data_IF_414368414619
#
_entry.id   IF_414368414619
#
_cell.length_a   1.000
_cell.length_b   1.000
_cell.length_c   1.000
_cell.angle_alpha   90.00
_cell.angle_beta   90.00
_cell.angle_gamma   90.00
#
_symmetry.space_group_name_H-M   'P 1'
#
loop_
_entity.id
_entity.type
_entity.pdbx_description
1 polymer ?
#
# COMPACT_ATOMS: atom_id res chain seq x y z
N UNK A 1 8.00 0.18 -5.39
CA UNK A 1 6.22 0.42 -6.51
C UNK A 1 5.76 -0.73 -5.63
N UNK A 2 4.26 0.08 -5.17
CA UNK A 2 3.54 -0.97 -5.08
C UNK A 2 2.10 -1.15 -5.94
N UNK A 3 1.30 -1.96 -5.95
CA UNK A 3 0.18 -2.48 -6.44
C UNK A 3 -0.41 -2.91 -5.28
N UNK A 4 -1.65 -2.39 -5.33
CA UNK A 4 -3.09 -2.77 -4.24
C UNK A 4 -4.14 -3.49 -4.91
N UNK A 5 -4.80 -4.07 -3.92
CA UNK A 5 -6.36 -5.20 -4.50
C UNK A 5 -5.80 -5.78 -5.48
N UNK A 6 -4.35 -6.48 -5.50
CA UNK A 6 -4.44 -7.14 -6.60
C UNK A 6 -5.35 -9.18 -5.96
N UNK A 7 -6.07 -9.29 -7.37
CA UNK A 7 -6.88 -10.36 -6.92
C UNK A 7 -7.07 -10.83 -8.44
N UNK A 8 -7.45 -12.20 -8.59
CA UNK A 8 -7.77 -12.63 -9.54
C UNK A 8 -8.88 -11.99 -10.85
N UNK A 9 -10.06 -10.79 -10.34
CA UNK A 9 -10.69 -10.18 -11.15
C UNK A 9 -10.26 -8.92 -11.89
N UNK A 10 -8.94 -8.47 -11.50
CA UNK A 10 -8.88 -7.19 -11.50
C UNK A 10 -8.69 -7.01 -12.66
N UNK A 11 -7.97 -5.68 -13.17
CA UNK A 11 -7.60 -5.12 -14.63
C UNK A 11 -6.22 -6.12 -15.11
N UNK A 12 -6.16 -6.60 -15.55
CA UNK A 12 -4.60 -7.62 -15.50
C UNK A 12 -4.35 -7.00 -16.75
N UNK A 13 -4.97 -6.67 -17.87
CA UNK A 13 -4.13 -5.74 -19.12
C UNK A 13 -3.62 -4.47 -18.60
N UNK A 14 -4.32 -3.63 -17.67
CA UNK A 14 -3.12 -2.42 -17.31
C UNK A 14 -1.84 -3.12 -16.19
N UNK A 15 -2.64 -3.56 -15.23
CA UNK A 15 -1.51 -4.62 -14.46
C UNK A 15 -0.15 -4.84 -15.28
N UNK A 16 -0.42 -5.86 -16.47
CA UNK A 16 0.74 -6.08 -17.35
C UNK A 16 1.25 -5.00 -18.23
N UNK A 17 0.65 -3.95 -18.49
CA UNK A 17 1.52 -3.02 -19.24
C UNK A 17 2.40 -2.61 -18.25
N UNK A 18 1.93 -2.02 -16.92
CA UNK A 18 2.83 -1.48 -15.81
C UNK A 18 3.78 -2.45 -15.24
N UNK A 19 3.95 -3.91 -15.63
CA UNK A 19 4.81 -4.90 -15.31
C UNK A 19 5.89 -5.01 -16.54
N UNK A 20 5.33 -4.76 -17.34
CA UNK A 20 6.61 -4.95 -18.79
C UNK A 20 7.77 -3.99 -18.22
N UNK A 21 7.27 -2.58 -18.04
CA UNK A 21 7.79 -1.08 -18.02
C UNK A 21 8.88 -1.58 -16.91
N UNK A 22 8.31 -2.28 -15.68
CA UNK A 22 8.88 -2.34 -14.68
C UNK A 22 10.40 -3.47 -14.65
N UNK A 23 9.73 -4.67 -15.42
CA UNK A 23 10.78 -5.30 -15.62
C UNK A 23 11.74 -5.07 -16.58
N UNK A 24 11.29 -4.26 -18.14
CA UNK A 24 12.65 -3.66 -18.57
C UNK A 24 13.25 -2.78 -18.05
N UNK A 25 13.07 -2.27 -16.64
CA UNK A 25 14.02 -1.66 -16.11
C UNK A 25 14.86 -2.52 -14.66
N UNK A 26 14.15 -3.66 -14.56
CA UNK A 26 14.96 -4.48 -13.68
C UNK A 26 14.03 -4.05 -11.97
N UNK A 27 12.97 -3.16 -12.34
CA UNK A 27 12.34 -2.58 -11.09
C UNK A 27 11.45 -3.94 -10.31
N UNK A 28 11.80 -4.29 -9.27
CA UNK A 28 10.74 -5.06 -8.20
C UNK A 28 9.78 -4.15 -7.92
N UNK A 29 8.77 -4.61 -7.50
CA UNK A 29 7.34 -4.27 -6.97
C UNK A 29 6.70 -5.26 -6.03
N UNK A 30 5.92 -4.26 -4.92
CA UNK A 30 5.24 -5.03 -4.16
C UNK A 30 3.59 -5.24 -4.66
N UNK A 31 3.30 -6.47 -3.97
CA UNK A 31 2.29 -6.98 -5.06
C UNK A 31 1.32 -7.42 -3.20
N UNK A 32 0.15 -6.49 -3.33
CA UNK A 32 -0.64 -6.56 -1.96
C UNK A 32 -2.03 -7.22 -2.34
N UNK A 33 -2.00 -8.65 -2.65
CA UNK A 33 -2.77 -9.42 -2.76
C UNK A 33 -3.91 -9.72 -1.40
N UNK A 34 -5.21 -10.04 -1.93
CA UNK A 34 -6.21 -9.72 -1.38
C UNK A 34 -6.44 -11.56 -1.70
N UNK A 35 -6.39 -12.30 -0.42
CA UNK A 35 -6.38 -13.80 -0.30
C UNK A 35 -7.82 -14.08 -0.95
N UNK A 36 -8.79 -13.90 -0.38
CA UNK A 36 -10.01 -13.80 -0.75
C UNK A 36 -11.25 -12.67 -0.88
N UNK A 37 -11.01 -12.00 -2.23
CA UNK A 37 -11.59 -11.44 -2.66
C UNK A 37 -12.97 -11.29 -2.78
N UNK A 38 -13.76 -10.97 -1.70
CA UNK A 38 -15.84 -10.55 -1.87
C UNK A 38 -16.11 -9.43 -2.12
N UNK A 39 -15.23 -8.31 -2.42
CA UNK A 39 -15.53 -7.06 -2.79
C UNK A 39 -15.89 -6.81 -4.31
N UNK A 40 -17.15 -7.30 -4.55
CA UNK A 40 -17.70 -6.78 -6.34
C UNK A 40 -17.15 -5.51 -6.73
N UNK A 41 -16.72 -4.60 -6.42
CA UNK A 41 -16.18 -3.24 -6.84
C UNK A 41 -15.01 -3.35 -7.36
N UNK A 42 -13.81 -4.64 -7.14
CA UNK A 42 -12.74 -5.00 -7.72
C UNK A 42 -12.47 -6.17 -8.75
N UNK A 43 -14.05 -6.76 -8.93
CA UNK A 43 -14.27 -7.54 -10.22
C UNK A 43 -14.23 -6.84 -11.17
N UNK A 44 -13.42 -6.15 -12.02
CA UNK A 44 -13.26 -5.62 -12.74
C UNK A 44 -13.28 -6.15 -14.46
N UNK A 45 -12.46 -7.15 -14.02
CA UNK A 45 -12.14 -8.19 -15.23
C UNK A 45 -12.31 -9.69 -15.28
N UNK A 46 -12.24 -10.26 -16.33
CA UNK A 46 -12.22 -11.78 -16.45
C UNK A 46 -11.33 -12.19 -15.17
N UNK A 47 -12.25 -13.47 -14.77
CA UNK A 47 -11.77 -14.22 -13.99
C UNK A 47 -10.11 -14.90 -14.02
N UNK A 48 -8.63 -14.44 -13.86
CA UNK A 48 -8.08 -15.27 -14.36
C UNK A 48 -7.77 -16.47 -13.36
N UNK A 49 -7.19 -17.31 -14.21
CA UNK A 49 -7.73 -18.65 -13.71
C UNK A 49 -6.47 -19.36 -13.48
N UNK A 50 -4.66 -19.05 -13.65
CA UNK A 50 -3.63 -19.04 -13.25
C UNK A 50 -3.31 -17.93 -12.26
N UNK A 51 -4.18 -17.49 -11.01
CA UNK A 51 -4.06 -16.61 -10.34
C UNK A 51 -2.85 -16.77 -9.53
N UNK A 52 -2.45 -17.55 -8.59
CA UNK A 52 -1.55 -17.96 -8.05
C UNK A 52 -0.47 -18.36 -8.57
N UNK A 53 -0.37 -19.08 -9.89
CA UNK A 53 0.59 -19.66 -10.73
C UNK A 53 1.33 -18.04 -11.27
N UNK A 54 0.62 -16.96 -11.54
CA UNK A 54 1.12 -15.82 -11.51
C UNK A 54 1.84 -15.19 -10.96
N UNK A 55 1.10 -15.13 -9.44
CA UNK A 55 1.85 -15.09 -8.40
C UNK A 55 2.87 -15.15 -8.07
N UNK A 56 3.22 -16.76 -8.04
CA UNK A 56 4.53 -17.29 -7.80
C UNK A 56 5.58 -17.18 -9.11
N UNK A 57 5.27 -16.73 -10.31
CA UNK A 57 6.16 -16.69 -11.09
C UNK A 57 6.58 -14.97 -10.63
N UNK A 58 5.78 -14.16 -10.18
CA UNK A 58 6.18 -12.68 -9.74
C UNK A 58 7.49 -12.78 -9.10
N UNK A 59 7.08 -13.66 -7.71
CA UNK A 59 7.74 -14.14 -6.93
C UNK A 59 9.17 -14.31 -7.16
N UNK A 60 9.16 -15.54 -8.24
CA UNK A 60 10.11 -15.94 -8.75
C UNK A 60 11.67 -14.92 -9.28
N UNK A 61 10.82 -13.59 -9.53
CA UNK A 61 11.09 -12.50 -10.14
C UNK A 61 11.72 -11.35 -9.72
N UNK A 62 10.85 -11.80 -8.56
CA UNK A 62 12.03 -11.12 -7.03
C UNK A 62 10.75 -9.77 -6.65
N UNK A 63 9.59 -10.18 -7.41
CA UNK A 63 8.45 -9.33 -6.93
C UNK A 63 8.12 -9.32 -5.13
N UNK A 64 7.58 -8.72 -4.11
CA UNK A 64 7.13 -9.26 -2.85
C UNK A 64 5.53 -9.37 -2.67
N UNK A 65 5.23 -10.64 -2.41
CA UNK A 65 3.90 -10.65 -2.00
C UNK A 65 3.49 -10.33 -0.75
N UNK A 66 2.42 -9.05 -0.09
CA UNK A 66 2.45 -9.07 1.08
C UNK A 66 0.90 -8.85 1.09
N UNK A 67 0.45 -9.50 1.97
CA UNK A 67 -0.96 -9.69 2.51
C UNK A 67 -2.02 -8.51 2.21
N UNK A 68 -2.95 -8.24 1.49
CA UNK A 68 -3.90 -6.97 1.59
C UNK A 68 -4.96 -7.31 2.19
N UNK A 69 -5.10 -7.02 3.30
CA UNK A 69 -6.66 -7.73 4.26
C UNK A 69 -6.73 -9.25 4.49
N UNK A 70 -8.03 -9.30 3.99
CA UNK A 70 -8.56 -11.06 4.14
C UNK A 70 -8.93 -10.88 2.57
N UNK A 71 -11.00 -9.79 2.52
CA UNK A 71 -11.39 -10.12 1.82
C UNK A 71 -11.86 -8.77 1.32
N UNK A 72 -11.51 -8.05 1.96
CA UNK A 72 -11.44 -6.53 1.31
C UNK A 72 -12.77 -5.75 2.13
N UNK A 73 -13.51 -5.95 2.66
CA UNK A 73 -14.91 -5.96 3.15
C UNK A 73 -14.51 -5.14 4.58
N UNK A 74 -15.44 -3.93 4.13
CA UNK A 74 -15.14 -3.16 5.04
C UNK A 74 -16.21 -2.97 5.94
N UNK A 75 -16.75 -3.72 6.99
CA UNK A 75 -17.95 -3.77 7.82
C UNK A 75 -17.68 -3.76 9.03
N UNK A 76 -16.42 -2.31 9.26
CA UNK A 76 -16.35 -1.85 10.53
C UNK A 76 -16.49 -0.27 9.91
N UNK A 77 -17.56 0.67 11.12
CA UNK A 77 -16.69 1.97 10.78
C UNK A 77 -15.89 2.90 11.52
N UNK A 78 -15.05 2.71 11.47
CA UNK A 78 -13.63 2.92 11.97
C UNK A 78 -12.14 3.57 11.04
N UNK A 79 -12.49 4.80 11.41
CA UNK A 79 -11.23 5.18 10.19
C UNK A 79 -9.39 4.78 11.00
N UNK A 80 -9.48 3.73 11.84
CA UNK A 80 -8.11 3.44 12.65
C UNK A 80 -7.17 4.80 12.82
N UNK A 81 -5.96 4.19 12.85
CA UNK A 81 -5.26 5.74 13.25
C UNK A 81 -4.97 7.03 12.47
N UNK A 82 -5.49 6.64 11.23
CA UNK A 82 -5.03 7.52 10.26
C UNK A 82 -6.26 8.54 9.87
N UNK A 83 -7.24 7.89 10.15
CA UNK A 83 -8.36 8.83 9.84
C UNK A 83 -8.89 9.80 8.27
N UNK A 84 -8.11 8.58 7.43
CA UNK A 84 -8.19 8.58 5.78
C UNK A 84 -10.00 8.72 5.50
N UNK A 85 -9.94 7.71 6.16
CA UNK A 85 -11.49 6.70 5.81
C UNK A 85 -12.64 6.77 7.02
N UNK A 86 -13.89 6.53 6.56
CA UNK A 86 -14.58 6.21 7.93
C UNK A 86 -15.06 4.61 7.99
N UNK A 87 -14.48 4.06 7.01
CA UNK A 87 -14.79 2.49 7.08
C UNK A 87 -13.13 1.51 7.03
N UNK A 88 -13.67 0.58 7.74
CA UNK A 88 -12.24 -0.27 7.74
C UNK A 88 -12.91 -1.88 7.72
N UNK A 89 -11.67 -2.60 7.07
CA UNK A 89 -11.70 -4.24 7.54
C UNK A 89 -11.50 -4.60 8.65
N UNK A 90 -10.57 -3.87 9.34
CA UNK A 90 -9.97 -4.12 10.67
C UNK A 90 -10.25 -3.49 11.93
N UNK A 91 -9.73 -1.99 11.58
CA UNK A 91 -10.29 -1.04 12.77
C UNK A 91 -11.32 -0.88 13.22
N UNK A 92 -11.39 -1.08 14.64
CA UNK A 92 -12.88 -1.24 15.15
C UNK A 92 -13.00 -1.89 15.79
N UNK A 93 -12.56 -3.57 14.61
CA UNK A 93 -13.29 -4.70 15.36
C UNK A 93 -12.80 -5.45 16.64
N UNK A 94 -13.59 -6.34 17.12
CA UNK A 94 -13.05 -7.01 18.23
C UNK A 94 -11.38 -7.73 18.08
N UNK A 95 -10.51 -7.53 18.53
CA UNK A 95 -8.81 -8.23 18.86
C UNK A 95 -9.60 -9.83 18.01
N UNK A 96 -10.20 -10.63 18.19
CA UNK A 96 -10.06 -11.83 18.05
C UNK A 96 -10.83 -12.16 16.70
N UNK A 97 -11.48 -11.25 16.23
CA UNK A 97 -11.91 -10.71 14.94
C UNK A 97 -11.15 -10.38 14.09
N UNK A 98 -9.98 -9.46 14.13
CA UNK A 98 -9.17 -9.04 13.35
C UNK A 98 -8.01 -10.14 13.23
N UNK A 99 -7.64 -10.46 14.53
CA UNK A 99 -7.09 -12.36 14.53
C UNK A 99 -7.63 -13.07 13.66
N UNK A 100 -8.66 -13.83 13.44
CA UNK A 100 -9.10 -14.43 12.33
C UNK A 100 -8.66 -14.07 11.26
N UNK A 101 -9.37 -13.09 10.56
CA UNK A 101 -9.27 -12.26 9.42
C UNK A 101 -8.00 -12.63 8.84
N UNK A 102 -6.84 -12.47 9.57
CA UNK A 102 -5.27 -12.35 9.42
C UNK A 102 -4.82 -13.64 9.09
N UNK A 103 -5.34 -14.59 10.16
CA UNK A 103 -5.10 -15.75 9.63
C UNK A 103 -5.46 -16.98 8.65
N UNK A 104 -6.63 -16.17 8.30
CA UNK A 104 -7.18 -17.08 7.39
C UNK A 104 -6.35 -16.08 5.81
N UNK A 105 -6.09 -14.92 5.74
CA UNK A 105 -5.59 -14.64 4.76
C UNK A 105 -4.24 -15.22 4.68
N UNK A 106 -3.46 -15.77 5.53
CA UNK A 106 -2.28 -15.85 5.76
C UNK A 106 -1.95 -17.94 5.51
N UNK A 107 -3.33 -18.66 5.58
CA UNK A 107 -3.30 -19.73 5.84
C UNK A 107 -3.73 -19.70 3.59
N UNK A 108 -4.10 -18.74 3.65
CA UNK A 108 -4.42 -19.06 1.67
C UNK A 108 -3.36 -18.83 1.61
N UNK A 109 -2.51 -17.87 1.93
CA UNK A 109 -1.30 -17.54 0.88
C UNK A 109 -0.04 -18.50 1.20
N UNK A 110 -0.06 -18.88 2.49
CA UNK A 110 1.15 -20.36 2.80
C UNK A 110 0.42 -21.32 2.19
N UNK A 111 -0.66 -21.50 1.81
CA UNK A 111 -1.18 -23.16 1.01
C UNK A 111 -0.59 -22.90 -0.45
N UNK A 112 -0.40 -21.44 -0.76
CA UNK A 112 0.23 -21.77 -1.89
C UNK A 112 1.86 -20.85 -2.22
N UNK A 113 1.77 -21.45 -1.10
CA UNK A 113 3.65 -20.78 -0.90
C UNK A 113 3.77 -19.47 -1.57
N UNK A 114 3.08 -18.55 -0.94
CA UNK A 114 3.37 -17.22 -1.31
C UNK A 114 3.38 -15.97 -0.13
N UNK A 115 3.44 -16.93 0.62
CA UNK A 115 3.15 -15.52 2.55
C UNK A 115 4.00 -15.34 2.45
N UNK A 116 4.34 -13.72 2.91
CA UNK A 116 5.38 -13.39 3.69
C UNK A 116 5.23 -12.36 5.04
N UNK A 117 6.01 -11.83 5.77
CA UNK A 117 5.45 -11.50 7.08
C UNK A 117 5.24 -10.25 6.64
N UNK A 118 5.04 -9.58 5.55
CA UNK A 118 4.13 -7.79 5.14
C UNK A 118 3.21 -8.12 4.97
N UNK A 119 2.45 -7.32 5.61
CA UNK A 119 0.88 -6.69 5.68
C UNK A 119 0.68 -5.15 4.75
N UNK A 120 -0.55 -4.97 4.47
CA UNK A 120 -0.78 -3.78 3.52
C UNK A 120 -2.03 -3.83 3.54
N UNK A 121 -2.72 -2.71 4.36
CA UNK A 121 -3.82 -2.65 5.38
C UNK A 121 -5.11 -1.80 4.15
N UNK A 122 -6.13 -2.53 3.80
CA UNK A 122 -7.02 -2.03 2.89
C UNK A 122 -7.12 -0.65 3.39
N UNK A 123 -7.90 0.58 2.83
CA UNK A 123 -7.96 1.70 2.95
C UNK A 123 -6.90 2.82 3.87
N UNK A 124 -5.48 1.96 4.40
CA UNK A 124 -4.91 2.24 4.75
C UNK A 124 -5.74 2.43 6.56
N UNK A 125 -6.50 1.63 6.62
CA UNK A 125 -7.24 1.81 8.20
C UNK A 125 -6.77 0.70 8.96
N UNK A 126 -6.16 0.50 10.30
CA UNK A 126 -5.74 -0.04 11.03
C UNK A 126 -5.57 0.59 12.79
N UNK A 127 -6.06 -0.55 13.91
CA UNK A 127 -5.47 0.22 15.21
C UNK A 127 -4.73 -1.06 15.50
N UNK A 128 -4.59 -0.52 16.99
CA UNK A 128 -3.78 -1.17 17.83
C UNK A 128 -3.89 -2.80 18.19
N UNK A 129 -5.13 -3.02 18.33
CA UNK A 129 -5.64 -4.36 18.24
C UNK A 129 -5.40 -4.90 16.80
N UNK A 130 -5.20 -4.49 15.59
CA UNK A 130 -4.48 -5.43 14.45
C UNK A 130 -2.98 -5.11 14.09
N UNK A 131 -2.37 -4.28 14.87
CA UNK A 131 -0.80 -4.68 15.24
C UNK A 131 -0.76 -5.56 16.57
N UNK A 132 -1.25 -5.84 17.53
CA UNK A 132 -1.32 -6.61 17.99
C UNK A 132 -1.61 -8.53 17.65
N UNK A 133 -2.35 -8.75 16.93
CA UNK A 133 -2.83 -9.19 15.45
C UNK A 133 -1.70 -10.05 14.84
N UNK A 134 -1.32 -8.70 14.20
CA UNK A 134 0.23 -8.92 13.49
C UNK A 134 0.92 -9.86 14.15
N UNK A 135 2.03 -8.81 15.01
CA UNK A 135 2.72 -9.86 15.96
C UNK A 135 2.66 -11.25 16.33
N UNK A 136 1.41 -11.26 16.63
CA UNK A 136 0.39 -12.82 17.19
C UNK A 136 1.17 -14.06 15.73
N UNK A 137 0.63 -13.64 14.77
CA UNK A 137 0.66 -14.51 13.50
C UNK A 137 1.99 -13.94 12.92
N UNK A 138 2.86 -13.53 13.58
CA UNK A 138 4.24 -13.42 13.21
C UNK A 138 4.63 -12.53 12.00
N UNK A 139 3.36 -11.52 11.80
CA UNK A 139 4.31 -10.27 10.60
C UNK A 139 5.09 -9.76 11.58
N UNK A 140 6.02 -8.82 10.31
CA UNK A 140 6.98 -7.85 11.16
C UNK A 140 7.01 -6.95 10.08
N UNK A 141 6.50 -5.92 9.06
CA UNK A 141 6.64 -5.22 8.50
C UNK A 141 4.71 -4.76 7.72
N UNK A 142 4.77 -3.91 8.02
CA UNK A 142 3.65 -2.95 7.71
C UNK A 142 3.78 -1.68 6.68
N UNK A 143 3.02 -2.10 5.63
CA UNK A 143 3.58 -1.18 4.14
C UNK A 143 2.26 0.57 4.54
N UNK A 144 2.24 0.75 5.80
CA UNK A 144 1.63 1.99 5.96
C UNK A 144 2.58 3.12 6.74
N UNK A 145 2.22 4.15 6.88
CA UNK A 145 2.85 4.97 8.48
C UNK A 145 3.29 6.40 7.35
N UNK A 146 3.06 7.40 8.68
CA UNK A 146 3.42 8.92 8.14
C UNK A 146 4.73 9.15 8.82
N UNK A 147 5.87 9.02 7.91
CA UNK A 147 7.15 9.53 8.16
C UNK A 147 8.30 9.68 6.65
N UNK A 148 8.85 10.28 6.74
CA UNK A 148 9.76 10.36 5.57
C UNK A 148 10.52 9.26 5.14
N UNK A 149 11.38 8.25 6.56
CA UNK A 149 11.55 7.47 6.12
C UNK A 149 11.08 5.66 6.80
N UNK A 150 11.52 5.17 6.50
CA UNK A 150 11.27 3.66 7.29
C UNK A 150 11.57 3.65 8.53
N UNK A 151 10.81 3.17 9.68
CA UNK A 151 11.16 3.27 10.60
C UNK A 151 10.74 1.93 11.59
N UNK A 152 10.92 1.54 12.66
CA UNK A 152 10.64 0.22 13.77
C UNK A 152 9.64 1.21 14.63
N UNK A 153 8.87 0.14 15.56
CA UNK A 153 7.96 0.44 16.52
C UNK A 153 7.09 -0.50 16.85
N UNK A 154 7.45 -1.11 18.39
CA UNK A 154 7.04 -2.72 18.84
C UNK A 154 6.82 -3.76 17.93
N UNK A 155 8.22 -4.16 17.60
CA UNK A 155 8.43 -4.83 16.76
C UNK A 155 8.46 -4.64 15.36
N UNK A 156 7.63 -4.15 14.98
CA UNK A 156 7.07 -3.97 13.77
C UNK A 156 7.82 -2.68 12.55
N UNK A 157 8.37 -3.17 11.77
CA UNK A 157 8.80 -2.45 10.61
C UNK A 157 7.80 -1.66 9.74
N UNK A 158 8.20 -0.21 9.94
CA UNK A 158 6.93 0.55 8.82
C UNK A 158 7.77 1.41 7.66
N UNK A 159 6.82 0.86 6.64
CA UNK A 159 7.19 1.45 5.75
C UNK A 159 6.40 2.75 4.86
N UNK A 160 6.78 3.88 5.02
CA UNK A 160 5.65 4.87 4.93
C UNK A 160 5.05 5.26 3.63
N UNK A 161 3.97 5.41 3.73
CA UNK A 161 3.19 6.49 2.37
C UNK A 161 2.44 7.70 2.63
N UNK A 162 3.69 8.24 2.06
CA UNK A 162 3.63 9.85 2.69
C UNK A 162 2.47 10.46 1.24
N UNK A 163 2.66 9.97 0.04
CA UNK A 163 2.01 10.48 -1.38
C UNK A 163 1.95 8.73 -1.98
N UNK A 164 0.32 8.50 -2.54
CA UNK A 164 0.50 7.34 -3.66
C UNK A 164 0.49 8.41 -5.02
N UNK A 165 0.66 9.07 -5.47
CA UNK A 165 1.21 10.04 -6.45
C UNK A 165 3.09 10.32 -6.24
N UNK A 166 3.34 10.19 -7.61
CA UNK A 166 4.91 10.38 -7.45
C UNK A 166 5.44 11.73 -7.23
N UNK A 167 6.37 11.89 -6.03
CA UNK A 167 6.88 12.59 -5.39
C UNK A 167 8.16 12.97 -6.50
N UNK A 168 8.72 14.41 -6.46
CA UNK A 168 10.09 14.81 -6.89
C UNK A 168 10.73 14.22 -6.35
N UNK A 169 12.12 13.51 -7.56
CA UNK A 169 13.01 12.83 -7.05
C UNK A 169 14.26 13.20 -5.79
N UNK A 170 14.55 14.69 -5.93
CA UNK A 170 14.93 15.30 -4.86
C UNK A 170 14.76 15.42 -3.57
N UNK A 171 13.25 14.98 -3.24
CA UNK A 171 12.91 15.22 -1.95
C UNK A 171 13.89 13.87 -1.20
N UNK A 172 14.09 14.39 -0.13
CA UNK A 172 15.16 13.51 0.99
C UNK A 172 14.12 12.49 1.68
N UNK A 173 13.06 11.73 0.91
CA UNK A 173 12.57 11.07 1.64
C UNK A 173 11.89 9.57 0.70
N UNK A 174 11.67 8.51 1.18
CA UNK A 174 11.02 7.20 0.97
C UNK A 174 9.82 7.36 0.52
N UNK A 175 8.97 7.05 -0.75
CA UNK A 175 8.01 7.06 -1.02
C UNK A 175 7.23 5.82 -1.59
N UNK A 176 6.32 5.17 -1.06
CA UNK A 176 5.40 4.19 -2.21
C UNK A 176 4.74 4.72 -3.02
N UNK A 177 5.24 4.48 -4.29
CA UNK A 177 4.51 4.65 -5.38
C UNK A 177 3.16 3.91 -5.38
N UNK A 178 1.89 4.05 -5.26
CA UNK A 178 0.66 2.89 -4.94
C UNK A 178 0.01 3.16 -6.09
N UNK A 179 -0.37 2.17 -6.60
CA UNK A 179 -0.93 1.58 -7.93
C UNK A 179 -2.05 1.02 -7.57
N UNK A 180 -3.62 1.37 -7.93
CA UNK A 180 -4.70 0.63 -8.22
C UNK A 180 -4.94 0.29 -10.03
N UNK A 181 -4.93 -1.01 -10.42
CA UNK A 181 -5.31 -0.52 -11.81
C UNK A 181 -6.61 -0.74 -12.21
N UNK A 182 -7.43 -1.11 -11.45
CA UNK A 182 -8.55 -0.90 -11.81
C UNK A 182 -9.38 0.55 -12.18
N UNK A 183 -9.12 1.37 -11.03
CA UNK A 183 -9.45 3.29 -11.35
C UNK A 183 -8.10 3.84 -11.72
N UNK A 184 -7.37 3.53 -12.18
CA UNK A 184 -6.09 4.20 -12.87
C UNK A 184 -6.42 5.09 -14.39
N UNK A 185 -6.70 6.14 -14.70
CA UNK A 185 -7.18 6.54 -16.02
C UNK A 185 -5.82 6.50 -17.06
N UNK A 186 -6.56 6.46 -18.02
CA UNK A 186 -5.55 6.18 -19.11
C UNK A 186 -4.21 6.99 -19.45
N UNK A 187 -4.32 8.78 -19.09
CA UNK A 187 -3.82 9.76 -18.53
C UNK A 187 -2.86 9.57 -17.59
N UNK A 188 -3.04 8.87 -16.66
CA UNK A 188 -2.61 8.66 -15.42
C UNK A 188 -1.38 7.40 -15.60
N UNK A 189 -1.74 6.40 -16.45
CA UNK A 189 -1.25 5.26 -17.02
C UNK A 189 0.13 5.80 -17.48
N UNK A 190 0.16 6.66 -18.30
CA UNK A 190 0.78 7.14 -19.21
C UNK A 190 1.80 7.89 -18.90
N UNK A 191 1.23 8.78 -17.86
CA UNK A 191 2.26 9.79 -17.01
C UNK A 191 3.31 8.68 -15.96
N UNK A 192 2.42 7.51 -15.30
CA UNK A 192 3.41 6.64 -14.61
C UNK A 192 4.24 5.84 -15.34
N UNK A 193 3.87 5.63 -16.19
CA UNK A 193 5.21 5.03 -17.23
C UNK A 193 5.88 5.84 -17.48
N UNK A 194 6.00 7.18 -17.75
CA UNK A 194 6.85 8.04 -18.32
C UNK A 194 7.61 8.44 -17.12
N UNK A 195 7.52 8.93 -15.66
CA UNK A 195 7.83 8.54 -14.60
C UNK A 195 8.86 7.53 -14.65
N UNK A 196 8.30 6.21 -14.33
CA UNK A 196 9.31 4.97 -14.24
C UNK A 196 10.54 5.07 -15.38
N UNK A 197 9.90 5.38 -16.29
CA UNK A 197 10.82 5.64 -17.77
C UNK A 197 12.21 6.12 -17.35
N UNK A 198 11.94 7.44 -16.58
CA UNK A 198 12.97 9.11 -16.36
C UNK A 198 13.47 8.61 -15.35
N UNK A 199 12.84 8.03 -14.06
CA UNK A 199 13.37 7.80 -12.92
C UNK A 199 13.71 6.84 -12.26
N UNK A 200 13.62 5.39 -13.22
CA UNK A 200 14.05 4.15 -13.41
C UNK A 200 15.08 3.92 -12.05
N UNK A 201 16.10 4.70 -12.14
CA UNK A 201 17.27 4.21 -11.16
C UNK A 201 17.25 4.87 -9.87
N UNK A 202 16.35 5.66 -9.73
CA UNK A 202 15.62 6.05 -8.29
C UNK A 202 15.02 4.87 -7.56
N UNK A 203 14.31 3.83 -7.84
CA UNK A 203 13.85 2.73 -7.63
C UNK A 203 14.35 1.83 -6.90
N UNK A 204 14.20 1.14 -5.68
CA UNK A 204 14.79 0.46 -4.66
C UNK A 204 13.55 -0.84 -4.55
N UNK A 205 14.13 -1.63 -4.29
CA UNK A 205 13.81 -3.02 -3.80
C UNK A 205 13.60 -3.02 -2.29
N UNK A 206 12.51 -3.74 -2.02
CA UNK A 206 12.51 -4.11 -0.34
C UNK A 206 13.70 -4.43 0.52
N UNK A 207 13.84 -5.73 -0.58
CA UNK A 207 15.31 -5.97 0.17
C UNK A 207 16.51 -5.40 0.17
N UNK A 208 16.42 -4.38 -0.48
CA UNK A 208 17.66 -3.51 -0.29
C UNK A 208 17.63 -1.97 0.56
N UNK A 209 16.23 -2.51 1.67
CA UNK A 209 15.95 -1.04 2.22
C UNK A 209 16.57 -1.56 3.88
N UNK A 210 17.82 -0.77 4.30
CA UNK A 210 18.27 -0.32 5.21
C UNK A 210 17.24 0.64 6.12
N UNK A 211 16.54 -0.08 7.08
CA UNK A 211 16.00 -0.05 8.27
C UNK A 211 16.98 0.92 9.53
N UNK A 212 17.09 2.47 9.70
CA UNK A 212 17.69 2.90 10.51
C UNK A 212 16.86 3.47 11.60
N UNK A 213 16.98 2.93 12.90
CA UNK A 213 16.42 3.32 13.95
C UNK A 213 17.38 4.99 14.62
N UNK A 214 16.97 6.03 14.53
CA UNK A 214 17.98 6.80 15.21
C UNK A 214 16.95 8.11 15.25
N UNK A 215 17.66 8.79 16.55
CA UNK A 215 16.98 9.98 16.90
C UNK A 215 15.90 10.85 15.82
N UNK A 216 16.82 10.91 14.79
CA UNK A 216 16.15 11.75 13.96
C UNK A 216 14.69 10.94 12.96
N UNK A 217 14.45 9.76 13.03
CA UNK A 217 13.16 8.76 12.37
C UNK A 217 12.53 9.23 13.72
N UNK A 218 12.33 9.36 14.77
CA UNK A 218 11.80 9.46 15.87
C UNK A 218 10.80 10.96 16.14
N UNK A 219 12.03 11.70 15.45
CA UNK A 219 11.60 13.23 15.54
C UNK A 219 10.70 13.48 14.38
N UNK A 220 10.99 12.77 12.99
CA UNK A 220 10.06 12.49 11.69
C UNK A 220 9.02 12.00 12.06
N UNK A 221 9.16 11.33 12.22
CA UNK A 221 7.64 10.43 12.55
C UNK A 221 6.49 10.67 13.46
N UNK A 222 7.00 11.73 14.34
CA UNK A 222 6.05 13.10 15.34
C UNK A 222 6.07 14.07 14.30
N UNK A 223 6.22 14.70 13.96
CA UNK A 223 6.00 15.60 13.42
C UNK A 223 5.90 15.48 11.97
N UNK A 224 5.75 14.31 11.09
CA UNK A 224 4.96 14.24 9.65
C UNK A 224 3.81 13.93 9.92
N UNK A 225 3.34 13.28 11.33
CA UNK A 225 2.24 13.01 11.88
C UNK A 225 1.28 13.68 12.04
N UNK A 226 1.75 14.94 13.16
CA UNK A 226 1.21 16.04 13.58
C UNK A 226 0.70 16.71 11.89
N UNK A 227 2.00 17.16 11.07
CA UNK A 227 1.94 18.01 10.09
C UNK A 227 0.83 17.30 9.36
N UNK A 228 0.43 15.94 8.94
CA UNK A 228 -0.54 15.31 8.07
C UNK A 228 -2.31 15.17 8.57
N UNK A 229 -1.98 15.55 10.50
CA UNK A 229 -3.21 15.84 10.83
C UNK A 229 -3.84 16.93 10.99
N UNK A 230 -3.03 18.03 11.00
CA UNK A 230 -3.69 19.28 10.74
C UNK A 230 -3.68 19.77 9.31
N UNK A 231 -3.27 19.09 8.16
CA UNK A 231 -3.53 19.03 7.13
C UNK A 231 -5.33 18.51 6.80
N UNK A 232 -5.18 17.12 7.13
CA UNK A 232 -6.65 16.51 7.37
C UNK A 232 -7.37 17.85 8.05
N UNK A 233 -7.53 17.62 8.85
CA UNK A 233 -8.41 18.44 9.97
C UNK A 233 -8.82 19.84 8.82
N UNK A 234 -7.76 20.38 8.38
CA UNK A 234 -8.21 21.54 7.40
C UNK A 234 -9.14 21.43 6.11
N UNK A 235 -8.36 20.27 5.35
CA UNK A 235 -9.62 19.74 4.57
C UNK A 235 -11.09 19.15 4.92
N UNK A 236 -10.59 18.47 6.35
CA UNK A 236 -12.04 18.71 6.41
C UNK A 236 -13.17 19.97 6.90
N UNK A 237 -12.40 21.25 7.23
CA UNK A 237 -13.18 21.74 7.55
C UNK A 237 -13.10 22.71 5.95
N UNK A 238 -12.92 22.66 5.24
CA UNK A 238 -13.14 23.65 3.73
C UNK A 238 -14.05 22.79 2.53
N UNK A 239 -14.72 21.19 3.08
CA UNK A 239 -15.62 20.46 2.68
C UNK A 239 -16.92 21.19 2.63
N UNK A 240 -16.99 22.24 4.05
CA UNK A 240 -17.75 22.91 4.29
C UNK A 240 -18.08 24.13 3.72
N UNK A 241 -17.32 24.93 2.94
CA UNK A 241 -17.05 25.45 2.19
C UNK A 241 -16.20 26.06 1.10
N UNK A 242 -17.06 25.38 -0.10
CA UNK A 242 -16.25 25.92 -1.51
C UNK A 242 -15.24 25.87 -1.90
N UNK A 243 -15.11 25.12 -3.21
CA UNK A 243 -13.69 24.83 -3.70
C UNK A 243 -12.48 25.80 -3.86
N UNK A 244 -11.65 25.56 -3.12
CA UNK A 244 -10.24 26.19 -3.06
C UNK A 244 -9.35 25.12 -3.94
N UNK A 245 -9.34 25.16 -5.36
CA UNK A 245 -7.91 24.62 -6.09
C UNK A 245 -6.79 25.13 -5.76
N UNK A 246 -5.45 24.46 -5.34
CA UNK A 246 -4.75 24.34 -5.14
C UNK A 246 -4.16 23.76 -6.87
N UNK A 247 -4.36 24.35 -7.49
CA UNK A 247 -3.38 24.37 -8.76
C UNK A 247 -1.95 23.89 -8.24
N UNK A 248 -1.21 22.85 -7.90
CA UNK A 248 0.31 23.09 -8.38
C UNK A 248 0.61 23.59 -9.89
N UNK A 249 0.64 24.28 -10.58
CA UNK A 249 1.82 24.60 -11.45
C UNK A 249 2.63 24.07 -11.40
N UNK A 250 3.17 22.84 -11.99
CA UNK A 250 4.52 22.30 -12.50
C UNK A 250 4.65 23.21 -13.54
N UNK A 251 5.73 23.84 -12.98
CA UNK A 251 6.47 24.79 -14.06
C UNK A 251 7.43 24.25 -14.40
N UNK A 252 7.03 23.67 -15.89
CA UNK A 252 7.97 22.99 -16.61
C UNK A 252 8.31 23.21 -17.84
N UNK A 253 9.21 24.77 -17.66
CA UNK A 253 10.06 25.32 -19.13
C UNK A 253 11.59 24.15 -19.35
#
# INVERSE_FOLDING_TARGET
>A
MRFDDINSRMDWNRFFTIKKVLEKYNIKSILGVVPKCEDKTLEVGKKNLDFFGNLRRFALYGDVIAQHGYSHIYDSKSSGFFGNTSNSEFAGHPYQKQVNKLSKGKEILEKESLWSPIFMAPNHSFDSFTLKALKKLGFNTVLDGFALFPFKSDNLYFISQISSKPLPVWLPCLSQLCVHVNTISDKELKHLIFFIEKNHKYFISLDNLQIKNNFLTLFDRKFISILMKFFRSFKKFNSFGSTIFFKCRCLFQ
#
